data_IF_413032211906
#
_entry.id   IF_413032211906
#
_cell.length_a   1.000
_cell.length_b   1.000
_cell.length_c   1.000
_cell.angle_alpha   90.00
_cell.angle_beta   90.00
_cell.angle_gamma   90.00
#
_symmetry.space_group_name_H-M   'P 1'
#
loop_
_entity.id
_entity.type
_entity.pdbx_description
1 polymer ?
#
# COMPACT_ATOMS: atom_id res chain seq x y z
N UNK A 1 -4.72 5.00 19.74
CA UNK A 1 -5.78 4.66 19.32
C UNK A 1 -5.97 4.54 17.51
N UNK A 2 -6.27 3.56 16.89
CA UNK A 2 -6.32 3.00 15.50
C UNK A 2 -7.51 4.28 14.82
N UNK A 3 -7.14 5.26 13.96
CA UNK A 3 -8.34 5.81 13.66
C UNK A 3 -8.14 4.93 12.49
N UNK A 4 -9.57 4.12 12.31
CA UNK A 4 -10.73 3.75 11.28
C UNK A 4 -10.78 4.77 10.20
N UNK A 5 -9.93 5.03 9.85
CA UNK A 5 -9.82 5.94 8.27
C UNK A 5 -10.73 4.96 7.56
N UNK A 6 -12.05 5.50 7.07
CA UNK A 6 -13.04 4.58 6.15
C UNK A 6 -12.92 4.96 5.01
N UNK A 7 -12.67 2.86 4.90
CA UNK A 7 -12.88 3.06 3.08
C UNK A 7 -13.43 2.82 2.71
N UNK A 8 -13.71 3.06 1.34
CA UNK A 8 -14.96 3.41 0.25
C UNK A 8 -16.25 2.15 0.15
N UNK A 9 -16.04 1.08 1.13
CA UNK A 9 -16.90 0.01 1.05
C UNK A 9 -17.48 -0.20 2.53
N UNK A 10 -17.48 0.52 3.75
CA UNK A 10 -17.73 0.28 4.55
C UNK A 10 -16.89 -0.39 6.06
N UNK A 11 -17.52 -0.49 6.85
CA UNK A 11 -16.33 -1.54 7.96
C UNK A 11 -16.46 -2.96 7.39
N UNK A 12 -15.42 -3.59 7.49
CA UNK A 12 -15.47 -5.29 7.20
C UNK A 12 -16.91 -5.56 8.01
N UNK A 13 -17.49 -6.44 7.77
CA UNK A 13 -18.73 -7.36 7.55
C UNK A 13 -17.67 -8.28 9.18
N UNK A 14 -18.74 -8.76 10.31
CA UNK A 14 -18.40 -9.79 11.21
C UNK A 14 -17.02 -10.85 10.80
N UNK A 15 -17.88 -11.40 10.13
CA UNK A 15 -17.16 -12.69 8.70
C UNK A 15 -15.72 -12.49 8.18
N UNK A 16 -15.89 -11.09 7.73
CA UNK A 16 -14.75 -10.87 7.31
C UNK A 16 -13.49 -10.55 7.88
N UNK A 17 -13.80 -10.15 9.55
CA UNK A 17 -13.24 -9.30 10.79
C UNK A 17 -12.83 -10.87 11.32
N UNK A 18 -13.25 -12.13 11.43
CA UNK A 18 -13.02 -13.40 11.37
C UNK A 18 -12.06 -14.13 10.81
N UNK A 19 -12.56 -14.05 9.42
CA UNK A 19 -11.28 -14.45 8.12
C UNK A 19 -9.76 -13.63 8.67
N UNK A 20 -10.12 -12.30 8.39
CA UNK A 20 -8.96 -11.56 8.88
C UNK A 20 -7.69 -12.36 10.23
N UNK A 21 -8.49 -12.09 11.12
CA UNK A 21 -7.90 -12.91 12.27
C UNK A 21 -7.24 -14.42 12.30
N UNK A 22 -8.31 -14.88 11.59
CA UNK A 22 -7.19 -16.36 11.14
C UNK A 22 -6.33 -16.11 10.38
N UNK A 23 -6.40 -15.28 9.22
CA UNK A 23 -5.13 -14.94 8.47
C UNK A 23 -3.72 -14.45 9.18
N UNK A 24 -4.36 -13.53 9.95
CA UNK A 24 -3.14 -13.04 10.94
C UNK A 24 -2.74 -13.82 11.91
N UNK A 25 -3.53 -14.92 12.20
CA UNK A 25 -2.93 -15.70 13.43
C UNK A 25 -1.79 -17.25 12.90
N UNK A 26 -2.40 -17.43 11.07
CA UNK A 26 -1.78 -17.86 10.16
C UNK A 26 -2.22 -19.75 10.33
N UNK A 27 -2.29 -20.01 9.08
CA UNK A 27 -2.86 -21.52 8.86
C UNK A 27 -1.81 -22.11 7.93
N UNK A 28 -1.50 -23.43 8.43
CA UNK A 28 -0.80 -24.61 8.02
C UNK A 28 -1.09 -24.69 6.97
N UNK A 29 -0.47 -24.97 5.89
CA UNK A 29 -0.48 -24.85 4.61
C UNK A 29 0.82 -25.68 3.51
N UNK A 30 0.80 -26.54 2.73
CA UNK A 30 1.89 -26.98 1.79
C UNK A 30 2.02 -26.09 0.94
N UNK A 31 3.09 -25.42 0.75
CA UNK A 31 3.61 -24.49 -0.31
C UNK A 31 4.64 -25.22 -0.99
N UNK A 32 4.05 -25.40 -2.39
CA UNK A 32 5.16 -25.71 -3.64
C UNK A 32 5.88 -24.92 -3.91
N UNK A 33 7.31 -25.50 -4.33
CA UNK A 33 8.64 -23.80 -4.42
C UNK A 33 8.86 -24.93 -5.81
N UNK A 34 9.45 -23.82 -6.57
CA UNK A 34 10.20 -24.52 -7.81
C UNK A 34 11.79 -25.05 -7.63
N UNK A 35 12.16 -24.66 -6.73
CA UNK A 35 13.57 -24.91 -6.18
C UNK A 35 13.63 -25.94 -5.25
N UNK A 36 12.68 -26.26 -4.46
CA UNK A 36 12.97 -27.29 -3.16
C UNK A 36 11.61 -27.37 -3.09
N UNK A 37 12.05 -29.19 -2.66
CA UNK A 37 10.25 -29.80 -2.20
C UNK A 37 9.08 -29.32 -1.91
N UNK A 38 8.30 -29.46 -2.06
CA UNK A 38 6.55 -28.87 -1.33
C UNK A 38 7.29 -29.47 0.21
N UNK A 39 6.72 -28.28 0.98
CA UNK A 39 6.61 -28.36 2.64
C UNK A 39 5.67 -27.61 3.22
N UNK A 40 5.02 -28.10 4.23
CA UNK A 40 4.33 -27.34 5.36
C UNK A 40 5.30 -26.42 6.05
N UNK A 41 4.06 -24.89 5.59
CA UNK A 41 4.17 -23.42 6.26
C UNK A 41 3.25 -22.95 6.63
N UNK A 42 3.87 -22.42 8.15
CA UNK A 42 2.01 -21.23 8.47
C UNK A 42 2.43 -20.13 7.24
N UNK A 43 1.33 -20.10 6.66
CA UNK A 43 0.87 -19.17 6.12
C UNK A 43 0.17 -17.91 6.79
N UNK A 44 0.33 -16.96 6.74
CA UNK A 44 -0.30 -15.65 7.48
C UNK A 44 0.15 -14.35 7.04
N UNK A 45 -0.94 -13.83 7.32
CA UNK A 45 -0.64 -12.52 6.79
C UNK A 45 -0.69 -11.42 8.02
N UNK A 46 0.57 -10.46 8.12
CA UNK A 46 0.33 -9.06 8.88
C UNK A 46 0.11 -8.00 8.55
N UNK A 47 -0.88 -7.76 8.93
CA UNK A 47 -2.15 -6.64 9.11
C UNK A 47 -1.79 -5.46 8.48
N UNK A 48 -0.90 -5.63 9.51
CA UNK A 48 -0.58 -3.84 10.01
C UNK A 48 0.52 -3.16 8.62
N UNK A 49 1.06 -4.34 7.83
CA UNK A 49 1.70 -4.01 6.76
C UNK A 49 1.63 -4.83 5.70
N UNK A 50 0.05 -5.65 5.72
CA UNK A 50 -0.73 -5.90 4.37
C UNK A 50 0.65 -6.49 3.55
N UNK A 51 1.19 -7.56 4.13
CA UNK A 51 2.33 -8.83 4.20
C UNK A 51 1.98 -9.74 4.45
N UNK A 52 1.65 -10.81 3.48
CA UNK A 52 1.41 -12.23 2.93
C UNK A 52 3.17 -13.15 3.58
N UNK A 53 3.28 -13.86 4.51
CA UNK A 53 4.28 -14.46 5.11
C UNK A 53 4.26 -15.64 5.43
N UNK A 54 5.35 -16.43 5.19
CA UNK A 54 5.22 -18.00 5.01
C UNK A 54 6.42 -18.21 6.01
N UNK A 55 6.68 -18.89 7.19
CA UNK A 55 7.31 -19.25 8.01
C UNK A 55 7.64 -21.01 8.42
N UNK A 56 8.66 -21.08 8.33
CA UNK A 56 9.05 -23.06 9.71
C UNK A 56 8.06 -22.89 10.57
N UNK A 57 8.17 -22.52 11.91
CA UNK A 57 7.61 -21.91 12.89
C UNK A 57 7.63 -20.70 13.30
N UNK A 58 6.35 -20.54 13.95
CA UNK A 58 5.89 -18.77 14.86
C UNK A 58 6.87 -17.89 14.95
N UNK A 59 7.99 -18.64 15.41
CA UNK A 59 9.05 -17.70 15.94
C UNK A 59 10.09 -17.16 15.18
N UNK A 60 10.10 -17.84 13.77
CA UNK A 60 11.41 -17.99 13.00
C UNK A 60 11.18 -16.81 12.06
N UNK A 61 11.94 -16.22 11.43
CA UNK A 61 12.16 -15.40 10.26
C UNK A 61 11.47 -16.07 9.16
N UNK A 62 10.45 -14.81 8.45
CA UNK A 62 9.64 -15.50 6.88
C UNK A 62 11.21 -16.03 6.01
N UNK A 63 10.21 -17.27 5.67
CA UNK A 63 11.09 -17.58 4.60
C UNK A 63 11.11 -16.75 3.11
N UNK A 64 9.88 -16.20 2.94
CA UNK A 64 9.72 -15.28 2.09
C UNK A 64 8.65 -14.57 1.96
N UNK A 65 8.29 -13.01 1.26
CA UNK A 65 7.34 -12.33 1.66
C UNK A 65 6.72 -11.94 0.58
N UNK A 66 5.42 -11.57 0.23
CA UNK A 66 4.88 -10.92 -0.58
C UNK A 66 3.80 -9.62 -0.33
N UNK A 67 4.05 -8.72 -0.85
CA UNK A 67 3.15 -7.16 -0.57
C UNK A 67 1.66 -7.49 -1.35
N UNK A 68 0.48 -7.16 -0.34
CA UNK A 68 -0.60 -7.34 -0.97
C UNK A 68 -0.98 -6.12 -2.19
N UNK A 69 -0.30 -5.52 -1.80
CA UNK A 69 -0.59 -4.03 -3.09
C UNK A 69 0.30 -5.06 -4.61
N UNK A 70 1.56 -5.24 -4.27
CA UNK A 70 1.60 -5.99 -5.38
C UNK A 70 1.39 -7.42 -6.23
N UNK A 71 -0.16 -7.77 -5.22
CA UNK A 71 -0.74 -9.02 -6.11
C UNK A 71 -1.32 -8.35 -6.91
N UNK A 72 -1.30 -9.50 -8.18
CA UNK A 72 -1.99 -8.97 -9.65
C UNK A 72 -2.82 -10.63 -9.65
N UNK A 73 -2.92 -11.48 -9.35
CA UNK A 73 -3.69 -12.48 -9.47
C UNK A 73 -4.23 -13.76 -8.08
N UNK A 74 -4.86 -13.79 -7.95
CA UNK A 74 -4.95 -14.81 -7.40
C UNK A 74 -5.77 -16.16 -8.17
N UNK A 75 -5.17 -17.13 -8.41
CA UNK A 75 -5.65 -18.92 -9.57
C UNK A 75 -5.85 -19.71 -8.48
N UNK A 76 -7.26 -20.11 -8.22
CA UNK A 76 -7.90 -21.57 -8.30
C UNK A 76 -7.14 -22.47 -9.20
N UNK A 77 -6.42 -23.82 -8.49
CA UNK A 77 -5.97 -25.12 -9.15
C UNK A 77 -4.51 -24.83 -8.81
N UNK A 78 -3.77 -25.82 -9.57
CA UNK A 78 -3.09 -26.50 -9.81
C UNK A 78 -2.33 -25.80 -10.94
N UNK A 79 -2.23 -25.21 -11.12
CA UNK A 79 -2.10 -24.04 -12.71
C UNK A 79 -0.97 -23.77 -12.74
N UNK A 80 0.25 -23.43 -12.04
CA UNK A 80 1.40 -22.82 -12.04
C UNK A 80 2.48 -23.53 -11.87
N UNK A 81 3.59 -22.91 -12.62
CA UNK A 81 5.05 -23.87 -13.09
C UNK A 81 5.79 -24.64 -11.76
N UNK A 82 5.03 -24.10 -10.51
CA UNK A 82 5.78 -24.89 -9.55
C UNK A 82 4.92 -26.10 -8.83
N UNK A 83 3.15 -26.67 -9.11
CA UNK A 83 2.85 -27.86 -9.17
C UNK A 83 3.20 -28.61 -10.55
N UNK A 84 3.50 -27.97 -11.42
CA UNK A 84 4.05 -29.02 -12.71
C UNK A 84 5.86 -29.63 -12.34
N UNK A 85 6.40 -28.81 -11.54
CA UNK A 85 7.81 -29.17 -10.95
C UNK A 85 7.55 -30.37 -10.53
N UNK A 86 6.44 -30.41 -9.63
CA UNK A 86 6.39 -31.63 -8.98
C UNK A 86 5.13 -32.32 -9.24
N UNK A 87 5.15 -32.89 -10.00
CA UNK A 87 3.98 -33.42 -10.46
C UNK A 87 3.26 -34.33 -9.59
N UNK A 88 4.21 -35.79 -9.13
CA UNK A 88 3.70 -36.98 -8.22
C UNK A 88 3.41 -36.11 -6.95
N UNK A 89 3.92 -35.48 -6.30
CA UNK A 89 2.98 -34.21 -5.32
C UNK A 89 1.97 -33.67 -5.59
N UNK A 90 1.72 -33.05 -6.42
CA UNK A 90 0.76 -32.08 -6.85
C UNK A 90 -0.29 -32.81 -7.40
N UNK A 91 -0.34 -34.35 -8.14
CA UNK A 91 -1.15 -35.32 -8.08
C UNK A 91 -1.82 -35.88 -7.01
N UNK A 92 -1.27 -36.17 -5.73
CA UNK A 92 -1.72 -36.45 -4.15
C UNK A 92 -2.79 -35.54 -3.66
N UNK A 93 -2.43 -34.27 -4.17
CA UNK A 93 -3.47 -33.33 -3.57
C UNK A 93 -4.84 -32.60 -4.06
N UNK A 94 -6.03 -32.72 -3.77
CA UNK A 94 -7.20 -32.29 -4.52
C UNK A 94 -6.87 -30.65 -5.28
N UNK A 95 -7.23 -30.62 -6.14
CA UNK A 95 -7.23 -29.53 -7.38
C UNK A 95 -8.09 -28.40 -6.75
N UNK A 96 -8.86 -29.07 -5.58
CA UNK A 96 -9.83 -27.99 -5.24
C UNK A 96 -9.48 -26.61 -3.68
N UNK A 97 -8.10 -27.61 -3.61
CA UNK A 97 -7.68 -27.24 -2.28
C UNK A 97 -6.30 -26.10 -2.64
N UNK A 98 -5.93 -25.94 -4.10
CA UNK A 98 -4.65 -25.96 -4.65
C UNK A 98 -4.95 -23.83 -5.17
N UNK A 99 -4.27 -23.33 -4.49
CA UNK A 99 -4.08 -21.73 -5.53
C UNK A 99 -2.90 -21.41 -5.65
N UNK A 100 -2.63 -20.29 -6.48
CA UNK A 100 -1.68 -19.35 -6.94
C UNK A 100 -1.95 -18.39 -6.45
N UNK A 101 -0.68 -17.63 -5.94
CA UNK A 101 -0.74 -15.98 -5.92
C UNK A 101 0.26 -15.39 -6.89
N UNK A 102 0.12 -14.72 -7.79
CA UNK A 102 0.95 -13.96 -8.58
C UNK A 102 1.45 -12.58 -7.89
N UNK A 103 1.83 -12.39 -8.23
CA UNK A 103 2.58 -10.71 -7.36
C UNK A 103 4.24 -10.32 -7.50
N UNK A 104 4.55 -8.75 -7.63
CA UNK A 104 5.54 -8.29 -8.09
C UNK A 104 5.38 -7.35 -9.10
N UNK A 105 6.13 -6.68 -10.24
CA UNK A 105 6.23 -6.26 -11.28
C UNK A 105 5.73 -6.52 -12.36
N UNK A 106 5.27 -6.04 -13.27
CA UNK A 106 4.24 -6.64 -14.45
C UNK A 106 5.44 -7.22 -15.22
N UNK A 107 6.55 -6.67 -15.29
CA UNK A 107 7.66 -7.67 -15.82
C UNK A 107 8.40 -9.21 -15.38
N UNK A 108 8.15 -9.24 -14.52
CA UNK A 108 8.56 -10.48 -13.48
C UNK A 108 7.91 -10.91 -12.54
N UNK A 109 6.62 -11.60 -12.53
CA UNK A 109 5.87 -12.45 -11.27
C UNK A 109 6.47 -13.42 -11.07
N UNK A 110 6.77 -13.23 -9.53
CA UNK A 110 6.56 -14.37 -8.60
C UNK A 110 5.52 -15.03 -8.94
N UNK A 111 5.53 -16.12 -8.37
CA UNK A 111 4.34 -17.21 -7.80
C UNK A 111 4.35 -17.67 -6.56
N UNK A 112 3.40 -17.65 -5.43
CA UNK A 112 3.32 -18.45 -4.41
C UNK A 112 2.00 -19.27 -4.53
N UNK A 113 2.84 -20.66 -4.54
CA UNK A 113 1.82 -21.78 -4.87
C UNK A 113 1.22 -22.44 -3.85
N UNK A 114 0.06 -22.55 -3.30
CA UNK A 114 -0.14 -23.16 -1.82
C UNK A 114 -1.27 -24.42 -1.95
N UNK A 115 -1.13 -25.46 -1.48
CA UNK A 115 -2.38 -25.94 -0.80
C UNK A 115 -2.86 -25.40 0.77
N UNK A 116 -4.27 -25.38 0.47
CA UNK A 116 -4.90 -25.33 1.82
C UNK A 116 -5.13 -27.08 2.69
N UNK A 117 -5.55 -26.86 3.99
CA UNK A 117 -5.54 -28.67 4.28
C UNK A 117 -7.07 -28.82 4.05
N UNK A 118 -8.07 -28.09 3.99
CA UNK A 118 -9.24 -28.82 3.62
C UNK A 118 -9.99 -27.05 2.78
N UNK A 119 -11.04 -27.48 2.78
CA UNK A 119 -11.91 -26.76 1.40
C UNK A 119 -12.29 -25.39 2.21
N UNK A 120 -12.35 -25.33 3.57
CA UNK A 120 -12.53 -24.48 4.73
C UNK A 120 -11.79 -23.01 4.50
N UNK A 121 -10.45 -23.73 5.02
CA UNK A 121 -9.28 -22.77 5.11
C UNK A 121 -8.70 -22.52 3.37
N UNK A 122 -8.79 -23.26 2.13
CA UNK A 122 -9.19 -22.24 1.10
C UNK A 122 -10.29 -21.57 0.87
N UNK A 123 -11.13 -21.31 1.12
CA UNK A 123 -12.25 -20.43 1.08
C UNK A 123 -11.80 -19.27 2.63
N UNK A 124 -11.53 -19.30 3.13
CA UNK A 124 -10.79 -18.35 3.93
C UNK A 124 -9.69 -17.64 3.74
N UNK A 125 -8.48 -18.16 3.04
CA UNK A 125 -7.72 -17.82 1.87
C UNK A 125 -8.09 -17.18 0.38
N UNK A 126 -9.04 -17.70 -0.59
CA UNK A 126 -9.57 -16.63 -1.04
C UNK A 126 -10.38 -15.88 -1.08
N UNK A 127 -11.84 -15.80 0.12
CA UNK A 127 -12.14 -13.97 0.91
C UNK A 127 -11.20 -13.46 1.88
N UNK A 128 -10.71 -13.42 2.39
CA UNK A 128 -10.02 -12.54 2.92
C UNK A 128 -8.70 -12.09 2.16
N UNK A 129 -8.09 -13.17 1.00
CA UNK A 129 -6.90 -12.20 0.26
C UNK A 129 -7.52 -11.28 -0.85
N UNK A 130 -8.94 -11.81 -1.18
CA UNK A 130 -9.73 -10.98 -1.84
C UNK A 130 -10.10 -9.79 -1.53
N UNK A 131 -10.59 -9.13 -0.24
CA UNK A 131 -10.59 -8.03 0.60
C UNK A 131 -9.70 -7.90 0.85
N UNK A 132 -8.54 -7.89 1.41
CA UNK A 132 -7.66 -7.22 1.62
C UNK A 132 -6.13 -7.52 0.82
N UNK A 133 -6.30 -7.36 -0.91
CA UNK A 133 -5.88 -7.06 -1.66
C UNK A 133 -6.45 -5.97 -2.33
N UNK A 134 -7.65 -6.05 -2.28
CA UNK A 134 -8.68 -4.71 -2.90
C UNK A 134 -8.80 -3.50 -1.87
N UNK A 135 -9.11 -3.53 -0.96
CA UNK A 135 -8.33 -2.72 0.32
C UNK A 135 -7.03 -2.41 0.35
N UNK A 136 -6.27 -2.94 0.53
CA UNK A 136 -5.05 -2.49 0.34
C UNK A 136 -4.69 -1.59 -1.18
N UNK A 137 -4.87 -1.69 -2.12
CA UNK A 137 -4.74 -1.04 -3.06
C UNK A 137 -6.31 0.21 -3.58
N UNK A 138 -7.01 0.02 -2.89
CA UNK A 138 -8.36 1.24 -2.67
C UNK A 138 -8.10 2.33 -1.78
N UNK A 139 -7.02 1.84 -0.31
CA UNK A 139 -6.47 2.79 0.49
C UNK A 139 -6.24 4.24 0.42
N UNK A 140 -6.60 5.02 1.10
CA UNK A 140 -6.24 5.88 1.24
C UNK A 140 -4.52 6.36 0.87
N UNK A 141 -3.77 7.52 0.59
CA UNK A 141 -2.63 7.73 0.66
C UNK A 141 -1.74 7.58 1.95
N UNK A 142 -2.41 8.19 3.07
CA UNK A 142 -1.71 8.34 4.36
C UNK A 142 -1.56 6.51 4.80
N UNK A 143 -2.94 5.84 4.82
CA UNK A 143 -2.77 4.78 4.82
C UNK A 143 -1.90 3.73 4.44
N UNK A 144 -1.44 3.88 2.99
CA UNK A 144 -0.97 3.14 1.73
C UNK A 144 0.78 3.43 2.59
N UNK A 145 1.11 5.07 2.99
CA UNK A 145 2.01 5.60 3.19
C UNK A 145 2.50 5.34 4.73
N UNK A 146 1.51 4.91 5.84
CA UNK A 146 1.65 3.83 7.10
C UNK A 146 2.20 2.91 6.71
N UNK A 147 1.51 1.39 6.09
CA UNK A 147 1.31 0.56 5.61
C UNK A 147 3.20 0.24 5.23
N UNK A 148 3.53 1.06 4.18
CA UNK A 148 4.99 1.23 3.74
C UNK A 148 5.94 1.60 5.05
N UNK A 149 5.87 2.47 5.84
CA UNK A 149 6.74 2.94 6.71
C UNK A 149 6.75 1.77 7.16
N UNK A 150 5.73 0.72 8.12
CA UNK A 150 5.83 -0.07 8.74
C UNK A 150 6.66 -0.95 8.61
N UNK A 151 6.38 -1.24 7.04
CA UNK A 151 7.38 -2.46 6.38
C UNK A 151 8.71 -1.88 6.65
N UNK A 152 9.23 -0.80 6.21
CA UNK A 152 10.86 -0.38 6.07
C UNK A 152 11.35 -0.49 7.58
N UNK A 153 10.21 -0.33 8.62
CA UNK A 153 10.42 -0.43 9.70
C UNK A 153 11.14 -2.00 10.14
N UNK A 154 9.93 -2.51 9.63
CA UNK A 154 10.55 -3.92 9.94
C UNK A 154 11.97 -4.55 9.02
N UNK A 155 12.33 -4.17 7.94
CA UNK A 155 13.37 -4.26 7.22
C UNK A 155 14.41 -3.83 7.98
N UNK A 156 14.49 -2.51 9.00
CA UNK A 156 15.78 -2.18 9.57
C UNK A 156 15.61 -2.21 11.22
N UNK A 157 14.24 -3.02 11.06
CA UNK A 157 14.80 -3.21 12.97
C UNK A 157 15.77 -4.62 13.11
N UNK A 158 15.93 -5.30 14.11
CA UNK A 158 16.35 -6.48 14.89
C UNK A 158 14.85 -7.20 14.87
N UNK A 159 15.17 -8.21 14.36
CA UNK A 159 13.87 -9.00 14.82
C UNK A 159 13.65 -9.14 15.71
N UNK A 160 11.80 -8.26 16.43
CA UNK A 160 11.64 -8.63 17.57
C UNK A 160 12.17 -7.65 18.91
N UNK A 161 13.13 -6.21 18.14
CA UNK A 161 13.64 -5.56 19.04
C UNK A 161 12.59 -4.43 19.25
N UNK A 162 11.52 -4.19 18.24
CA UNK A 162 10.77 -3.26 18.02
C UNK A 162 11.33 -1.56 17.66
N UNK A 163 12.88 -1.47 17.70
CA UNK A 163 13.61 -0.28 17.58
C UNK A 163 14.60 -0.58 16.75
N UNK A 164 14.53 1.22 16.06
CA UNK A 164 15.63 1.23 15.41
C UNK A 164 16.91 2.37 15.38
N UNK A 165 17.81 2.12 15.20
CA UNK A 165 18.97 2.49 15.36
C UNK A 165 19.47 3.93 14.38
N UNK A 166 20.70 4.70 15.11
CA UNK A 166 20.79 5.81 14.05
C UNK A 166 21.64 4.84 12.49
N UNK A 167 22.51 3.82 13.05
CA UNK A 167 23.14 2.96 12.39
C UNK A 167 21.95 2.86 11.14
N UNK A 168 20.99 1.98 11.65
CA UNK A 168 19.73 1.50 11.04
C UNK A 168 19.70 2.41 9.56
N UNK A 169 18.96 3.60 10.32
CA UNK A 169 18.28 4.78 9.83
C UNK A 169 19.47 5.61 8.79
N UNK A 170 20.77 5.32 8.68
CA UNK A 170 22.03 5.88 7.83
C UNK A 170 22.07 4.90 6.69
N UNK A 171 21.80 3.65 7.25
CA UNK A 171 21.50 2.55 6.14
C UNK A 171 20.38 2.69 5.25
N UNK A 172 19.52 3.25 5.65
CA UNK A 172 18.07 3.32 5.03
C UNK A 172 17.73 4.32 4.26
N UNK A 173 18.43 5.59 4.68
CA UNK A 173 18.20 7.04 3.97
C UNK A 173 18.50 6.93 2.18
N UNK A 174 19.54 5.76 1.87
CA UNK A 174 19.54 5.50 0.47
C UNK A 174 18.62 4.91 -0.69
N UNK A 175 17.71 4.11 0.46
CA UNK A 175 16.63 3.81 -0.16
C UNK A 175 15.64 4.29 -0.36
N UNK A 176 15.40 5.31 -0.17
CA UNK A 176 14.26 6.27 -0.01
C UNK A 176 15.04 7.45 -0.75
N UNK A 177 16.23 7.42 -1.68
CA UNK A 177 16.77 8.65 -2.08
C UNK A 177 17.22 9.39 -1.27
N UNK A 178 17.16 9.46 -0.29
CA UNK A 178 17.59 10.78 0.26
C UNK A 178 18.89 10.72 0.92
N UNK A 179 19.64 12.14 0.43
CA UNK A 179 20.75 12.63 0.39
C UNK A 179 21.04 13.09 2.50
N UNK A 180 21.74 12.75 3.19
CA UNK A 180 21.70 13.45 4.30
C UNK A 180 23.46 13.29 4.98
N UNK A 181 23.89 14.18 5.54
CA UNK A 181 25.14 14.00 6.36
C UNK A 181 25.05 13.72 7.50
N UNK A 182 26.42 12.53 8.23
CA UNK A 182 25.97 11.50 9.04
C UNK A 182 25.86 12.75 10.57
N UNK A 183 26.32 14.24 10.31
CA UNK A 183 25.79 15.07 11.66
C UNK A 183 24.65 15.26 11.71
N UNK A 184 23.89 15.66 10.49
CA UNK A 184 22.13 16.20 9.87
C UNK A 184 21.92 15.31 10.71
N UNK A 185 22.39 13.89 10.07
CA UNK A 185 20.88 12.80 10.81
C UNK A 185 21.11 12.64 12.33
N UNK A 186 22.46 12.75 12.73
CA UNK A 186 22.72 12.64 14.22
C UNK A 186 21.54 13.42 15.46
N UNK A 187 21.92 15.19 14.46
CA UNK A 187 20.81 16.15 15.21
C UNK A 187 19.30 15.60 14.78
N UNK A 188 18.91 15.24 13.72
CA UNK A 188 17.94 15.07 13.54
C UNK A 188 17.17 13.32 14.49
N UNK A 189 18.17 13.00 14.59
CA UNK A 189 17.94 11.70 15.17
C UNK A 189 17.39 12.10 16.80
N UNK A 190 18.34 13.16 16.99
CA UNK A 190 18.53 13.27 18.69
C UNK A 190 17.10 14.34 19.19
N UNK A 191 16.45 14.66 18.12
CA UNK A 191 14.78 15.64 18.10
C UNK A 191 14.23 14.25 18.94
N UNK A 192 14.10 12.89 18.30
CA UNK A 192 13.45 11.86 18.60
C UNK A 192 13.84 11.27 19.74
N UNK A 193 15.41 10.77 19.60
CA UNK A 193 15.71 9.73 21.03
C UNK A 193 15.75 10.81 22.15
N UNK A 194 14.40 11.29 22.71
CA UNK A 194 14.21 11.96 23.97
C UNK A 194 15.01 11.38 24.87
N UNK A 195 14.68 9.82 25.08
CA UNK A 195 15.69 9.44 26.17
C UNK A 195 17.20 9.57 26.35
N UNK A 196 17.80 9.19 24.99
CA UNK A 196 19.29 9.32 24.92
C UNK A 196 19.76 8.18 24.81
N UNK A 197 18.28 6.85 24.30
CA UNK A 197 19.03 5.55 24.13
C UNK A 197 19.47 5.18 23.23
N UNK A 198 19.84 5.89 22.08
CA UNK A 198 20.49 5.41 20.86
C UNK A 198 19.43 4.75 20.03
N UNK A 199 18.18 4.59 20.53
CA UNK A 199 17.28 3.46 19.76
C UNK A 199 15.69 4.57 19.54
N UNK A 200 14.99 4.36 18.84
CA UNK A 200 13.57 5.07 18.46
C UNK A 200 12.54 4.13 18.25
N UNK A 201 11.56 3.86 18.35
CA UNK A 201 10.03 2.80 18.26
C UNK A 201 9.48 3.64 16.77
N UNK A 202 8.72 2.92 16.23
CA UNK A 202 8.16 2.83 14.95
C UNK A 202 7.59 4.72 15.20
N UNK A 203 6.69 4.75 16.01
CA UNK A 203 6.08 6.28 16.58
C UNK A 203 6.76 7.60 16.39
N UNK A 204 8.55 7.64 16.90
CA UNK A 204 9.05 8.27 16.77
C UNK A 204 10.28 7.96 15.46
N UNK A 205 10.00 6.92 14.48
CA UNK A 205 10.74 6.91 13.32
C UNK A 205 9.35 7.70 12.06
N UNK A 206 8.06 7.18 12.43
CA UNK A 206 7.39 7.73 11.36
C UNK A 206 7.44 9.17 11.81
N UNK A 207 6.89 9.79 12.68
CA UNK A 207 7.60 11.15 12.71
C UNK A 207 8.85 12.04 12.46
N UNK A 208 9.69 11.12 12.44
CA UNK A 208 11.27 11.87 11.91
C UNK A 208 11.14 11.36 10.26
N UNK A 209 10.50 10.38 10.03
CA UNK A 209 10.44 10.61 8.37
C UNK A 209 9.45 11.83 7.53
N UNK A 210 8.68 11.81 8.47
CA UNK A 210 7.85 12.96 7.82
C UNK A 210 7.98 14.43 8.12
N UNK A 211 9.63 14.59 9.23
CA UNK A 211 9.80 16.00 9.25
C UNK A 211 11.38 15.79 8.37
N UNK A 212 11.50 14.82 7.78
CA UNK A 212 12.53 14.38 6.39
C UNK A 212 12.10 14.87 5.74
N UNK A 213 10.95 14.55 5.51
CA UNK A 213 10.10 14.59 3.43
C UNK A 213 9.68 16.03 3.63
N UNK A 214 8.90 16.34 4.95
CA UNK A 214 8.74 17.79 4.50
C UNK A 214 9.68 18.80 4.47
N UNK A 215 9.49 19.35 3.20
CA UNK A 215 10.64 20.42 2.90
C UNK A 215 9.05 22.13 2.40
N UNK A 216 9.64 22.69 3.62
CA UNK A 216 8.83 24.18 3.63
C UNK A 216 8.73 24.37 2.28
N UNK A 217 9.76 24.75 1.47
CA UNK A 217 9.90 25.76 0.44
C UNK A 217 9.02 25.25 -0.74
N UNK A 218 8.94 23.80 -0.71
CA UNK A 218 7.34 23.29 -1.73
C UNK A 218 6.18 23.63 -0.96
N UNK A 219 5.66 23.12 -0.16
CA UNK A 219 4.70 22.97 1.00
C UNK A 219 3.62 24.64 1.26
N UNK A 220 4.65 25.37 2.00
CA UNK A 220 4.44 26.33 2.46
C UNK A 220 4.29 27.58 1.39
N UNK A 221 5.63 28.03 0.44
CA UNK A 221 5.86 28.84 -0.36
C UNK A 221 4.15 28.77 -1.79
N UNK A 222 4.15 27.60 -2.20
CA UNK A 222 3.56 27.30 -3.35
C UNK A 222 2.00 27.45 -2.95
N UNK A 223 1.71 26.95 -1.64
CA UNK A 223 0.01 26.47 -1.23
C UNK A 223 -0.65 27.75 -0.11
N UNK A 224 0.68 27.97 0.40
CA UNK A 224 0.33 29.31 1.98
C UNK A 224 -0.87 30.38 1.39
N UNK A 225 -1.00 30.69 0.27
CA UNK A 225 -1.80 31.88 -0.41
C UNK A 225 -3.35 31.21 -0.58
N UNK A 226 -3.64 29.86 -0.28
CA UNK A 226 -4.97 29.34 -0.33
C UNK A 226 -5.51 28.73 0.89
N UNK A 227 -4.59 29.02 1.75
CA UNK A 227 -4.52 28.65 3.42
C UNK A 227 -5.20 30.34 4.38
N UNK A 228 -6.08 29.94 5.09
CA UNK A 228 -6.45 31.09 6.16
C UNK A 228 -5.93 31.05 7.25
N UNK A 229 -5.16 31.53 7.83
CA UNK A 229 -4.85 31.91 9.59
C UNK A 229 -6.01 32.02 10.49
N UNK A 230 -6.50 30.62 11.30
CA UNK A 230 -7.63 31.19 12.09
C UNK A 230 -7.47 30.05 13.38
N UNK A 231 -6.78 31.09 14.45
CA UNK A 231 -6.04 31.10 15.32
C UNK A 231 -4.86 30.55 15.73
N UNK A 232 -4.42 29.24 15.80
CA UNK A 232 -3.22 28.41 15.32
C UNK A 232 -2.96 27.62 14.28
N UNK A 233 -4.32 27.62 13.60
CA UNK A 233 -4.47 26.29 12.37
C UNK A 233 -4.71 27.28 10.99
N UNK A 234 -3.98 26.63 10.18
CA UNK A 234 -4.01 27.09 8.62
C UNK A 234 -5.52 26.25 8.20
N UNK A 235 -6.55 26.81 7.19
CA UNK A 235 -7.89 26.54 6.78
C UNK A 235 -7.89 27.18 5.52
N UNK A 236 -8.09 25.94 4.54
CA UNK A 236 -8.41 25.82 2.90
C UNK A 236 -10.06 25.06 3.00
N UNK A 237 -10.52 26.73 2.68
CA UNK A 237 -11.95 27.38 2.50
C UNK A 237 -12.09 26.52 1.04
N UNK A 238 -13.51 26.18 0.60
CA UNK A 238 -14.23 25.69 -0.36
C UNK A 238 -13.73 26.50 -1.58
N UNK A 239 -14.28 27.91 -1.41
CA UNK A 239 -13.82 28.73 -2.45
C UNK A 239 -11.93 28.85 -2.67
N UNK A 240 -11.22 28.51 -1.67
CA UNK A 240 -9.83 28.66 -1.98
C UNK A 240 -9.20 27.07 -2.30
N UNK A 241 -9.91 26.44 -2.18
CA UNK A 241 -9.92 25.17 -2.68
C UNK A 241 -10.46 25.20 -4.56
N UNK A 242 -11.87 25.62 -4.14
CA UNK A 242 -12.16 25.80 -5.85
C UNK A 242 -11.13 26.74 -6.80
N UNK A 243 -10.34 27.59 -6.36
CA UNK A 243 -9.34 28.38 -6.85
C UNK A 243 -8.47 27.48 -7.63
N UNK A 244 -7.56 26.60 -6.37
CA UNK A 244 -6.41 26.06 -6.77
C UNK A 244 -6.57 24.46 -7.43
N UNK A 245 -7.81 24.28 -7.60
CA UNK A 245 -8.46 23.50 -8.67
C UNK A 245 -8.27 23.96 -10.28
N UNK A 246 -8.59 25.23 -10.15
CA UNK A 246 -9.11 25.94 -11.54
C UNK A 246 -7.69 26.74 -11.92
N UNK A 247 -7.03 27.04 -11.12
CA UNK A 247 -5.48 27.97 -11.40
C UNK A 247 -4.57 27.08 -11.22
N UNK A 248 -4.45 26.08 -10.80
CA UNK A 248 -3.32 25.20 -10.06
C UNK A 248 -3.62 23.76 -11.30
N UNK A 249 -4.58 23.07 -11.12
CA UNK A 249 -4.89 21.77 -11.38
C UNK A 249 -5.67 21.97 -12.80
N UNK A 250 -5.98 23.09 -13.22
CA UNK A 250 -6.54 22.84 -14.72
C UNK A 250 -7.78 22.40 -14.88
N UNK A 251 -8.58 22.42 -13.38
CA UNK A 251 -9.56 21.13 -13.41
C UNK A 251 -11.06 21.90 -13.37
N UNK A 252 -11.58 21.99 -15.01
CA UNK A 252 -12.60 22.60 -15.46
C UNK A 252 -14.16 22.51 -15.03
N UNK A 253 -14.28 21.00 -14.24
CA UNK A 253 -15.29 20.55 -13.53
C UNK A 253 -15.53 21.44 -11.94
N UNK A 254 -14.33 21.84 -11.38
CA UNK A 254 -14.28 22.93 -10.81
C UNK A 254 -15.33 24.27 -10.53
N UNK A 255 -15.77 24.98 -11.72
CA UNK A 255 -16.75 25.61 -11.95
C UNK A 255 -17.90 25.16 -11.69
N UNK A 256 -18.46 23.54 -11.23
CA UNK A 256 -19.25 23.14 -10.33
C UNK A 256 -19.14 23.34 -8.67
N UNK A 257 -19.53 24.06 -8.27
CA UNK A 257 -19.49 24.22 -6.65
C UNK A 257 -19.87 22.67 -5.99
N UNK A 258 -20.97 21.89 -6.47
CA UNK A 258 -20.92 20.85 -5.95
C UNK A 258 -20.62 19.56 -6.40
N UNK A 259 -19.38 19.82 -7.19
CA UNK A 259 -18.33 18.45 -7.43
C UNK A 259 -17.53 18.90 -6.36
N UNK A 260 -16.98 20.40 -6.15
CA UNK A 260 -15.83 20.55 -5.68
C UNK A 260 -16.25 20.37 -3.87
N UNK A 261 -17.34 20.13 -3.23
CA UNK A 261 -17.95 19.96 -2.09
C UNK A 261 -18.19 18.21 -2.27
N UNK A 262 -18.40 17.92 -3.01
CA UNK A 262 -18.37 16.41 -2.91
C UNK A 262 -17.02 15.78 -2.48
N UNK A 263 -16.21 16.52 -3.82
CA UNK A 263 -14.54 16.43 -3.20
C UNK A 263 -13.85 16.57 -1.97
N UNK A 264 -14.54 17.55 -1.66
CA UNK A 264 -14.12 17.70 -0.18
C UNK A 264 -14.13 17.08 0.86
N UNK A 265 -15.28 16.58 0.58
CA UNK A 265 -16.19 15.68 1.44
C UNK A 265 -15.03 14.69 1.71
N UNK A 266 -14.84 13.98 0.71
CA UNK A 266 -13.96 12.61 0.32
C UNK A 266 -12.75 12.38 1.63
N UNK A 267 -12.29 13.89 1.50
CA UNK A 267 -11.46 14.04 2.61
C UNK A 267 -11.42 14.27 3.73
N UNK A 268 -12.01 14.25 4.25
CA UNK A 268 -12.38 14.80 6.08
C UNK A 268 -12.53 13.78 6.79
N UNK A 269 -11.22 14.26 7.79
CA UNK A 269 -11.22 13.22 8.92
C UNK A 269 -12.72 13.22 9.70
N UNK A 270 -13.34 14.27 9.97
CA UNK A 270 -14.81 14.12 10.84
C UNK A 270 -15.93 14.50 9.37
N UNK A 271 -16.84 13.78 9.14
CA UNK A 271 -17.48 14.21 8.19
C UNK A 271 -18.86 15.48 9.14
N UNK A 272 -18.77 15.29 10.67
CA UNK A 272 -19.29 16.05 11.35
C UNK A 272 -19.14 17.82 11.51
N UNK A 273 -17.63 17.24 11.09
CA UNK A 273 -17.13 18.96 10.89
C UNK A 273 -17.91 20.13 10.09
N UNK A 274 -18.09 18.99 8.52
CA UNK A 274 -18.97 19.96 7.72
C UNK A 274 -20.18 20.55 7.85
N UNK A 275 -20.87 20.01 8.88
CA UNK A 275 -21.69 21.07 9.43
C UNK A 275 -21.80 22.51 10.23
N UNK A 276 -20.11 22.72 10.65
CA UNK A 276 -19.69 23.84 11.18
C UNK A 276 -19.25 24.53 10.02
N UNK A 277 -18.78 24.14 8.76
CA UNK A 277 -18.07 25.01 7.81
C UNK A 277 -17.32 24.10 7.35
N UNK A 278 -16.92 24.00 5.93
CA UNK A 278 -16.32 23.14 5.31
C UNK A 278 -15.10 23.66 4.84
N UNK A 279 -14.07 23.07 5.42
CA UNK A 279 -12.48 23.64 4.73
C UNK A 279 -11.80 22.35 5.37
N UNK A 280 -10.50 22.24 4.44
CA UNK A 280 -9.37 21.21 4.63
C UNK A 280 -8.28 22.03 5.76
N UNK A 281 -8.16 21.57 6.49
CA UNK A 281 -6.53 21.38 7.31
C UNK A 281 -5.57 21.20 6.13
N UNK A 282 -4.20 21.11 6.47
CA UNK A 282 -2.83 21.28 5.71
C UNK A 282 -2.99 19.66 5.41
N UNK A 283 -3.62 18.70 6.35
CA UNK A 283 -3.29 17.61 6.23
C UNK A 283 -4.18 16.67 5.54
N UNK A 284 -5.82 17.27 5.17
CA UNK A 284 -6.74 17.06 4.51
C UNK A 284 -6.59 17.98 3.14
N UNK A 285 -5.54 18.48 2.61
CA UNK A 285 -5.45 19.01 1.28
C UNK A 285 -3.94 17.87 1.10
N UNK A 286 -3.22 17.98 1.70
CA UNK A 286 -1.62 16.90 1.50
C UNK A 286 -2.75 15.68 0.75
N UNK A 287 -3.35 15.58 1.70
CA UNK A 287 -4.19 13.96 1.00
C UNK A 287 -4.88 13.89 -0.73
N UNK A 288 -5.74 14.87 -0.30
CA UNK A 288 -5.56 15.23 -1.63
C UNK A 288 -4.65 15.43 -2.62
N UNK A 289 -3.86 15.58 -2.61
CA UNK A 289 -2.84 15.97 -3.37
C UNK A 289 -1.75 14.69 -4.19
N UNK A 290 -1.88 14.13 -2.96
CA UNK A 290 -1.44 12.59 -3.36
C UNK A 290 -2.28 11.46 -3.53
N UNK A 291 -3.84 11.77 -3.41
CA UNK A 291 -4.69 10.74 -4.13
C UNK A 291 -5.11 10.46 -5.25
N UNK A 292 -5.67 9.40 -5.68
CA UNK A 292 -6.13 9.45 -6.92
C UNK A 292 -6.87 10.08 -7.79
N UNK A 293 -7.77 11.19 -6.71
CA UNK A 293 -7.83 12.29 -7.55
C UNK A 293 -7.53 13.00 -7.79
N UNK A 294 -6.23 13.50 -7.60
CA UNK A 294 -5.05 14.42 -8.24
C UNK A 294 -4.41 13.73 -9.22
N UNK A 295 -4.67 12.66 -10.37
CA UNK A 295 -3.64 11.66 -10.78
C UNK A 295 -2.69 12.98 -11.83
N UNK A 296 -1.36 12.28 -12.13
CA UNK A 296 -0.29 13.07 -12.89
C UNK A 296 -0.97 12.96 -14.44
N UNK A 297 -1.56 11.51 -14.45
CA UNK A 297 -2.10 11.14 -15.82
C UNK A 297 -3.56 11.05 -16.03
N UNK A 298 -4.02 11.61 -17.37
CA UNK A 298 -5.47 11.15 -17.58
C UNK A 298 -6.28 10.04 -17.63
N UNK A 299 -6.81 9.58 -16.66
CA UNK A 299 -7.62 8.19 -16.58
C UNK A 299 -8.56 8.57 -17.89
N UNK A 300 -8.90 9.15 -18.51
CA UNK A 300 -9.94 9.30 -20.00
C UNK A 300 -9.33 8.45 -20.90
N UNK A 301 -7.88 8.32 -20.75
CA UNK A 301 -7.11 7.58 -21.71
C UNK A 301 -6.75 6.00 -21.13
N UNK A 302 -6.86 5.73 -20.24
CA UNK A 302 -7.14 4.61 -19.67
C UNK A 302 -7.69 3.48 -20.44
N UNK A 303 -8.98 3.77 -20.81
CA UNK A 303 -10.00 3.02 -22.06
C UNK A 303 -9.17 3.50 -23.79
N UNK A 304 -9.84 2.29 -24.18
CA UNK A 304 -9.34 2.96 -25.74
C UNK A 304 -10.17 4.01 -26.06
N UNK A 305 -9.84 5.19 -26.47
CA UNK A 305 -9.88 6.72 -26.78
C UNK A 305 -9.35 6.75 -28.47
N UNK A 306 -8.88 6.34 -28.62
CA UNK A 306 -8.44 6.24 -29.94
C UNK A 306 -9.43 5.15 -31.01
N UNK A 307 -9.49 6.29 -32.08
CA UNK A 307 -10.60 5.43 -33.68
C UNK A 307 -9.97 4.00 -33.81
N UNK A 308 -10.74 3.44 -33.14
CA UNK A 308 -10.26 1.89 -33.52
C UNK A 308 -10.43 1.27 -34.95
N UNK A 309 -11.20 2.01 -35.62
CA UNK A 309 -11.95 2.05 -36.90
C UNK A 309 -10.93 2.34 -38.25
N UNK A 310 -10.30 2.96 -38.21
CA UNK A 310 -8.84 2.52 -39.38
C UNK A 310 -7.91 1.60 -39.72
N UNK A 311 -7.50 1.59 -40.64
CA UNK A 311 -6.58 0.01 -41.15
C UNK A 311 -5.43 -0.04 -40.10
N UNK A 312 -5.33 -1.21 -40.04
CA UNK A 312 -4.48 -1.58 -39.56
C UNK A 312 -2.72 -0.72 -39.39
N UNK A 313 -2.53 -0.43 -40.30
CA UNK A 313 -0.90 0.39 -40.79
C UNK A 313 -1.09 1.92 -40.31
N UNK A 314 -2.21 2.65 -39.75
CA UNK A 314 -2.70 2.97 -39.09
C UNK A 314 -1.88 3.42 -37.50
N UNK A 315 -1.55 1.87 -37.27
CA UNK A 315 -1.43 1.82 -35.50
C UNK A 315 -0.19 1.56 -35.07
N UNK A 316 0.40 2.27 -34.46
CA UNK A 316 1.81 1.66 -33.73
C UNK A 316 1.27 0.23 -32.85
N UNK A 317 1.60 -0.77 -33.37
CA UNK A 317 1.23 -2.23 -32.60
C UNK A 317 2.34 -2.78 -31.97
N UNK A 318 2.16 -2.63 -30.66
CA UNK A 318 3.06 -3.14 -29.22
C UNK A 318 3.42 -4.90 -29.56
N UNK A 319 4.41 -5.06 -30.21
CA UNK A 319 5.16 -6.37 -31.04
C UNK A 319 6.37 -6.56 -30.08
N UNK A 320 6.22 -7.68 -29.59
CA UNK A 320 7.45 -8.33 -28.72
C UNK A 320 8.41 -9.67 -29.81
N UNK A 321 9.53 -9.43 -30.17
CA UNK A 321 10.35 -10.05 -30.35
C UNK A 321 10.77 -10.96 -29.82
N UNK A 322 11.22 -12.32 -29.59
CA UNK A 322 11.68 -13.60 -28.71
C UNK A 322 10.53 -13.66 -27.38
N UNK A 323 9.75 -13.57 -27.85
CA UNK A 323 9.04 -13.80 -26.34
C UNK A 323 9.40 -15.06 -25.40
N UNK A 324 9.53 -16.04 -25.92
CA UNK A 324 10.12 -17.18 -24.82
C UNK A 324 11.46 -17.07 -23.94
N UNK A 325 12.11 -15.98 -24.69
CA UNK A 325 13.30 -15.48 -23.75
C UNK A 325 13.49 -14.95 -23.05
N UNK A 326 13.48 -15.33 -21.62
CA UNK A 326 13.88 -14.51 -19.77
C UNK A 326 15.11 -14.24 -19.34
#
# INVERSE_FOLDING_TARGET
MASSLMVNGGPPTPDIVEVMRLLEMGLVTTIFFYRKRPERRTLKVKLESRQLLWVKSQASRPEGIANLRDVKEFRCGKNSRDYEKWPDEAKKVDTRLGFTVYYGNDFKLKSLSVVANDYDEFNHWRKGLDYLVRETKEACHQLQLERWLRKEFYLMEKIGSYVVTLKNLKAWLPRINYKMSTNKLRERFQEFDAQGHGEINYEQFAALYHKLVYVPSITDENFDKYFEVVGEDKRMRLESFRHFLIEEQKETRANDIGYVKSLMLEFLDDQVRAAGGLFFTQHEFEEFLFSQHNPLFDNKYDNTSQDMTQPLCNYWIASSHNTYLT
#
